data_IF_685933738854
#
_entry.id   IF_685933738854
#
_cell.length_a   1.000
_cell.length_b   1.000
_cell.length_c   1.000
_cell.angle_alpha   90.00
_cell.angle_beta   90.00
_cell.angle_gamma   90.00
#
_symmetry.space_group_name_H-M   'P 1'
#
loop_
_entity.id
_entity.type
_entity.pdbx_description
1 polymer ?
#
# COMPACT_ATOMS: atom_id res chain seq x y z
N UNK A 1 -63.87 17.89 -48.05
CA UNK A 1 -63.06 18.01 -47.65
C UNK A 1 -62.39 16.91 -47.40
N UNK A 2 -61.23 17.25 -48.11
CA UNK A 2 -59.88 16.05 -49.14
C UNK A 2 -59.38 14.98 -48.16
N UNK A 3 -59.15 13.94 -48.56
CA UNK A 3 -58.67 13.30 -47.52
C UNK A 3 -57.18 13.30 -47.49
N UNK A 4 -56.54 14.68 -47.45
CA UNK A 4 -55.29 15.02 -47.66
C UNK A 4 -54.83 15.88 -46.07
N UNK A 5 -55.71 15.91 -45.63
CA UNK A 5 -55.55 16.95 -44.26
C UNK A 5 -55.43 15.49 -43.23
N UNK A 6 -55.82 14.71 -43.32
CA UNK A 6 -55.60 13.87 -42.27
C UNK A 6 -54.35 12.47 -41.98
N UNK A 7 -53.04 12.83 -42.96
CA UNK A 7 -52.18 12.54 -43.18
C UNK A 7 -51.14 13.13 -42.96
N UNK A 8 -51.20 14.49 -42.44
CA UNK A 8 -50.28 15.07 -41.61
C UNK A 8 -49.91 15.50 -40.73
N UNK A 9 -50.78 14.68 -39.69
CA UNK A 9 -50.65 14.50 -38.03
C UNK A 9 -50.20 13.28 -37.48
N UNK A 10 -49.76 12.55 -38.35
CA UNK A 10 -48.73 11.09 -37.84
C UNK A 10 -47.64 10.97 -37.97
N UNK A 11 -46.88 12.08 -38.28
CA UNK A 11 -45.42 12.30 -38.77
C UNK A 11 -44.77 13.37 -37.70
N UNK A 12 -45.57 13.31 -36.69
CA UNK A 12 -44.59 14.63 -35.92
C UNK A 12 -44.49 13.87 -34.55
N UNK A 13 -44.25 12.71 -34.49
CA UNK A 13 -43.95 12.29 -32.82
C UNK A 13 -43.25 11.16 -32.47
N UNK A 14 -42.12 11.38 -33.84
CA UNK A 14 -40.85 9.84 -33.62
C UNK A 14 -39.87 10.91 -33.18
N UNK A 15 -39.79 11.70 -32.35
CA UNK A 15 -38.62 13.14 -32.09
C UNK A 15 -37.87 12.32 -30.89
N UNK A 16 -36.81 11.36 -30.97
CA UNK A 16 -35.51 11.67 -30.29
C UNK A 16 -36.06 11.12 -28.47
N UNK A 17 -36.51 9.59 -27.79
CA UNK A 17 -35.39 9.51 -26.82
C UNK A 17 -33.98 9.21 -27.24
N UNK A 18 -33.08 10.07 -27.13
CA UNK A 18 -31.35 10.36 -26.83
C UNK A 18 -31.56 9.44 -25.57
N UNK A 19 -31.48 8.32 -25.66
CA UNK A 19 -30.95 7.74 -24.16
C UNK A 19 -29.47 8.64 -24.21
N UNK A 20 -29.46 9.30 -23.29
CA UNK A 20 -27.55 9.85 -22.32
C UNK A 20 -27.15 8.50 -21.82
N UNK A 21 -26.89 7.53 -22.65
CA UNK A 21 -25.90 7.09 -22.23
C UNK A 21 -25.11 7.87 -21.48
N UNK A 22 -24.89 8.11 -20.16
CA UNK A 22 -24.04 8.49 -19.00
C UNK A 22 -23.21 7.43 -18.91
N UNK A 23 -22.00 7.61 -20.19
CA UNK A 23 -20.51 6.74 -20.28
C UNK A 23 -20.71 6.95 -18.56
N UNK A 24 -20.81 6.08 -17.73
CA UNK A 24 -20.24 5.41 -16.93
C UNK A 24 -19.23 5.47 -16.90
N UNK A 25 -17.81 6.57 -17.05
CA UNK A 25 -16.28 6.39 -17.24
C UNK A 25 -16.22 5.30 -16.46
N UNK A 26 -15.88 3.63 -17.28
CA UNK A 26 -15.01 2.90 -16.17
C UNK A 26 -14.05 3.43 -15.39
N UNK A 27 -13.82 3.26 -13.56
CA UNK A 27 -12.67 3.80 -12.90
C UNK A 27 -11.52 3.26 -13.76
N UNK A 28 -9.97 3.94 -13.92
CA UNK A 28 -8.82 3.60 -14.83
C UNK A 28 -8.27 2.66 -13.33
N UNK A 29 -7.75 1.55 -13.98
CA UNK A 29 -6.95 0.64 -13.18
C UNK A 29 -5.74 1.40 -12.02
N UNK A 30 -5.32 2.49 -12.49
CA UNK A 30 -4.15 3.84 -11.98
C UNK A 30 -5.05 4.20 -10.42
N UNK A 31 -6.43 4.71 -11.08
CA UNK A 31 -6.94 5.54 -10.19
C UNK A 31 -7.56 4.65 -9.21
N UNK A 32 -7.87 3.30 -9.20
CA UNK A 32 -7.93 2.24 -8.33
C UNK A 32 -6.91 1.61 -7.17
N UNK A 33 -5.54 1.64 -7.80
CA UNK A 33 -4.50 1.80 -6.53
C UNK A 33 -4.27 3.09 -5.89
N UNK A 34 -4.24 4.33 -6.97
CA UNK A 34 -4.22 5.04 -6.16
C UNK A 34 -5.08 5.43 -4.73
N UNK A 35 -6.43 5.44 -4.81
CA UNK A 35 -7.49 5.42 -4.05
C UNK A 35 -6.94 4.22 -3.29
N UNK A 36 -6.23 3.32 -3.37
CA UNK A 36 -5.98 1.93 -2.14
C UNK A 36 -4.95 2.46 -1.39
N UNK A 37 -3.98 3.31 -2.15
CA UNK A 37 -3.16 3.63 -1.49
C UNK A 37 -2.71 4.95 -0.20
N UNK A 38 -4.51 6.36 -1.30
CA UNK A 38 -4.59 6.96 -0.72
C UNK A 38 -5.18 6.50 0.87
N UNK A 39 -5.61 5.65 0.95
CA UNK A 39 -6.49 4.95 1.73
C UNK A 39 -6.08 4.22 3.36
N UNK A 40 -4.87 3.81 3.07
CA UNK A 40 -4.00 3.36 4.17
C UNK A 40 -2.84 4.62 5.00
N UNK A 41 -2.91 6.07 3.64
CA UNK A 41 -2.12 6.71 4.08
C UNK A 41 -2.97 8.08 5.02
N UNK A 42 -3.99 8.32 4.27
CA UNK A 42 -4.41 9.81 4.73
C UNK A 42 -3.45 10.91 4.28
N UNK A 43 -3.59 11.79 4.60
CA UNK A 43 -2.78 13.41 4.85
C UNK A 43 -1.30 12.65 5.44
N UNK A 44 -1.14 12.41 6.58
CA UNK A 44 -0.54 11.61 7.88
C UNK A 44 -1.30 10.65 8.42
N UNK A 45 -0.61 9.75 9.10
CA UNK A 45 -0.64 9.05 10.46
C UNK A 45 -0.11 8.61 11.01
N UNK A 46 -0.43 7.97 12.27
CA UNK A 46 -0.05 7.78 13.29
C UNK A 46 -0.55 5.67 13.17
N UNK A 47 -0.32 4.84 13.84
CA UNK A 47 -0.02 3.33 13.95
C UNK A 47 0.57 2.85 15.21
N UNK A 48 0.17 1.70 15.79
CA UNK A 48 1.09 1.14 16.82
C UNK A 48 0.80 -0.51 16.52
N UNK A 49 2.11 -0.73 16.22
CA UNK A 49 2.16 -2.17 15.69
C UNK A 49 2.83 -3.54 16.38
N UNK A 50 2.10 -4.46 16.49
CA UNK A 50 2.88 -5.82 16.34
C UNK A 50 3.53 -6.21 15.20
N UNK A 51 4.64 -6.25 15.14
CA UNK A 51 5.45 -7.07 14.28
C UNK A 51 5.65 -8.40 14.77
N UNK A 52 5.81 -9.56 13.81
CA UNK A 52 6.05 -11.01 14.17
C UNK A 52 6.76 -11.39 13.33
N UNK A 53 7.89 -11.86 13.28
CA UNK A 53 8.91 -12.38 12.38
C UNK A 53 9.12 -14.31 12.67
N UNK A 54 8.71 -15.15 12.03
CA UNK A 54 8.61 -16.00 12.04
C UNK A 54 9.47 -16.90 10.71
N UNK A 55 10.53 -17.39 11.58
CA UNK A 55 11.29 -18.71 11.14
C UNK A 55 11.40 -20.14 11.27
N UNK A 56 12.05 -20.84 10.33
CA UNK A 56 11.58 -22.51 10.89
C UNK A 56 12.37 -22.57 12.36
N UNK A 57 13.57 -21.85 12.48
CA UNK A 57 13.96 -22.27 13.92
C UNK A 57 13.21 -21.57 15.02
N UNK A 58 12.95 -20.30 14.93
CA UNK A 58 12.60 -19.24 15.69
C UNK A 58 11.47 -18.10 15.01
N UNK A 59 10.68 -17.60 16.35
CA UNK A 59 9.87 -16.62 16.09
C UNK A 59 10.54 -15.39 17.25
N UNK A 60 10.00 -14.16 16.29
CA UNK A 60 10.39 -12.64 17.03
C UNK A 60 9.55 -11.71 17.31
N UNK A 61 8.83 -11.03 18.01
CA UNK A 61 8.12 -10.19 18.22
C UNK A 61 8.20 -8.76 18.59
N UNK A 62 7.79 -7.90 17.88
CA UNK A 62 8.19 -6.48 18.23
C UNK A 62 7.14 -5.50 18.08
N UNK A 63 7.10 -4.55 19.30
CA UNK A 63 6.53 -3.68 19.12
C UNK A 63 6.67 -2.53 18.55
N UNK A 64 6.24 -1.68 17.56
CA UNK A 64 6.56 -0.27 16.79
C UNK A 64 5.44 0.37 16.67
N UNK A 65 5.86 2.01 16.86
CA UNK A 65 5.21 2.82 16.65
C UNK A 65 5.47 3.57 15.50
N UNK A 66 4.74 3.65 14.39
CA UNK A 66 4.88 4.91 13.11
C UNK A 66 4.26 5.68 13.06
N UNK A 67 4.86 6.28 12.28
CA UNK A 67 4.51 7.93 11.76
C UNK A 67 4.78 8.20 10.50
N UNK A 68 3.79 8.58 9.21
CA UNK A 68 3.76 9.29 8.56
C UNK A 68 3.27 10.65 7.89
N UNK A 69 3.74 11.13 6.45
CA UNK A 69 3.07 12.22 6.59
C UNK A 69 3.66 12.40 4.62
N UNK A 70 2.36 12.21 4.40
CA UNK A 70 2.83 11.97 2.54
C UNK A 70 2.89 10.84 2.27
N UNK A 71 3.51 10.81 0.85
CA UNK A 71 4.87 9.91 0.14
C UNK A 71 6.22 9.78 0.87
N UNK A 72 5.92 11.02 1.31
CA UNK A 72 7.95 11.26 1.68
C UNK A 72 8.43 11.07 2.68
N UNK A 73 7.45 11.00 3.40
CA UNK A 73 7.96 11.00 5.38
C UNK A 73 7.74 9.98 6.09
N UNK A 74 8.68 9.33 7.04
CA UNK A 74 7.87 8.31 7.57
C UNK A 74 8.89 7.96 8.85
N UNK A 75 8.72 7.37 10.09
CA UNK A 75 9.77 7.04 10.93
C UNK A 75 8.87 6.22 12.17
N UNK A 76 9.88 5.04 12.19
CA UNK A 76 8.74 3.69 12.84
C UNK A 76 10.35 4.04 14.07
N UNK A 77 9.54 3.69 15.44
CA UNK A 77 10.53 3.45 16.57
C UNK A 77 9.84 2.32 17.24
N UNK A 78 11.23 1.59 17.60
CA UNK A 78 10.97 0.14 17.98
C UNK A 78 10.64 0.29 19.64
N UNK A 79 9.66 -0.43 20.31
CA UNK A 79 9.52 0.14 21.62
C UNK A 79 9.80 -0.89 21.95
N UNK A 80 9.20 -2.34 22.05
CA UNK A 80 9.71 -3.64 22.30
C UNK A 80 10.51 -4.37 21.13
N UNK A 81 11.07 -5.48 21.16
CA UNK A 81 11.91 -6.37 23.06
C UNK A 81 13.06 -5.07 23.43
N UNK A 82 13.10 -4.95 24.78
CA UNK A 82 14.19 -4.53 25.32
C UNK A 82 15.62 -4.28 24.53
N UNK A 83 15.84 -5.41 24.29
CA UNK A 83 17.17 -5.09 23.00
C UNK A 83 17.35 -4.63 22.03
N UNK A 84 15.95 -4.79 21.08
CA UNK A 84 16.03 -3.42 19.68
C UNK A 84 15.24 -2.42 20.13
N UNK A 85 15.12 -2.19 21.34
CA UNK A 85 14.05 -0.64 22.15
C UNK A 85 15.08 0.48 21.45
N UNK A 86 14.44 1.26 21.51
CA UNK A 86 14.78 2.80 20.90
C UNK A 86 15.72 3.12 19.65
N UNK A 87 15.56 1.89 18.35
CA UNK A 87 15.76 1.84 17.34
C UNK A 87 14.51 2.45 16.57
N UNK A 88 14.97 3.73 15.78
CA UNK A 88 14.58 4.86 15.21
C UNK A 88 14.67 4.07 13.32
N UNK A 89 14.05 3.70 12.36
CA UNK A 89 14.39 4.23 11.04
C UNK A 89 13.33 5.15 11.03
N UNK A 90 14.40 6.35 9.89
CA UNK A 90 13.59 7.38 9.38
C UNK A 90 13.41 7.45 7.75
N UNK A 91 12.61 7.53 7.42
CA UNK A 91 12.41 7.85 5.52
C UNK A 91 12.14 9.37 5.63
N UNK A 92 13.25 9.75 4.23
CA UNK A 92 12.45 10.88 3.85
C UNK A 92 12.68 10.94 2.34
N UNK A 93 11.69 10.45 1.58
CA UNK A 93 11.57 10.93 0.03
C UNK A 93 12.31 9.30 -0.06
N UNK A 94 13.29 9.32 -1.29
CA UNK A 94 13.91 8.10 -1.45
C UNK A 94 14.99 7.59 -0.57
N UNK A 95 14.82 8.29 0.68
CA UNK A 95 16.40 7.64 1.57
C UNK A 95 16.12 7.17 2.81
N UNK A 96 16.60 6.60 3.62
CA UNK A 96 16.36 5.67 4.60
C UNK A 96 17.95 6.15 5.69
N UNK A 97 17.30 6.28 7.05
CA UNK A 97 18.08 6.39 7.96
C UNK A 97 18.09 5.52 9.49
N UNK A 98 18.74 4.76 9.92
CA UNK A 98 18.39 3.88 11.16
C UNK A 98 19.29 4.44 12.30
N UNK A 99 18.54 5.12 13.27
CA UNK A 99 18.86 5.10 14.82
C UNK A 99 19.43 4.17 15.16
N UNK A 100 20.61 3.86 15.74
CA UNK A 100 21.02 2.71 16.40
C UNK A 100 21.86 2.99 17.87
N UNK A 101 20.79 2.49 19.03
CA UNK A 101 20.52 3.37 20.38
C UNK A 101 21.78 2.41 20.73
N UNK A 102 22.84 1.69 21.10
CA UNK A 102 23.62 0.74 21.64
C UNK A 102 25.02 1.15 20.93
N UNK A 103 25.32 2.10 19.96
CA UNK A 103 26.43 2.71 19.52
C UNK A 103 25.74 4.13 19.34
N UNK A 104 25.36 4.69 19.68
CA UNK A 104 24.65 6.16 19.76
C UNK A 104 24.96 6.93 18.06
N UNK A 105 24.78 6.16 16.91
CA UNK A 105 24.84 6.15 16.04
C UNK A 105 23.69 6.35 15.33
N UNK A 106 23.02 7.39 14.38
CA UNK A 106 22.10 7.89 12.83
C UNK A 106 23.08 6.98 11.79
N UNK A 107 22.62 6.35 11.25
CA UNK A 107 23.45 5.14 9.69
C UNK A 107 22.54 5.24 8.68
N UNK A 108 23.19 6.33 7.71
CA UNK A 108 22.28 6.36 6.09
C UNK A 108 22.48 4.80 5.48
N UNK A 109 21.48 4.62 5.41
CA UNK A 109 21.76 2.64 4.40
C UNK A 109 21.74 3.42 2.76
N UNK A 110 22.78 3.03 2.55
CA UNK A 110 23.58 3.17 1.25
C UNK A 110 22.53 2.44 0.10
N UNK A 111 22.62 2.76 -1.16
CA UNK A 111 21.56 1.88 -1.97
C UNK A 111 22.02 0.10 -2.31
N UNK A 112 23.43 -0.22 -1.85
CA UNK A 112 23.67 -1.41 -1.78
C UNK A 112 22.94 -2.48 -0.68
N UNK A 113 22.55 -1.44 0.68
CA UNK A 113 21.77 -2.50 1.38
C UNK A 113 20.39 -1.79 1.07
N UNK A 114 19.68 -1.83 0.04
CA UNK A 114 18.18 -1.40 -0.09
C UNK A 114 17.49 -2.76 0.00
N UNK A 115 18.19 -3.68 -0.75
CA UNK A 115 16.82 -5.11 -0.68
C UNK A 115 17.37 -5.88 0.42
N UNK A 116 18.27 -4.99 1.45
CA UNK A 116 18.74 -6.36 3.10
C UNK A 116 16.97 -5.92 3.15
N UNK A 117 17.17 -6.81 4.51
CA UNK A 117 16.20 -7.39 5.40
C UNK A 117 15.47 -6.18 5.88
N UNK A 118 15.11 -5.53 6.33
CA UNK A 118 14.65 -4.71 7.37
C UNK A 118 14.77 -4.93 9.07
N UNK A 119 15.11 -4.59 10.24
CA UNK A 119 14.70 -5.47 11.45
C UNK A 119 14.86 -7.21 11.19
N UNK A 120 15.60 -7.55 10.06
CA UNK A 120 15.44 -9.19 9.94
C UNK A 120 13.76 -9.49 9.88
N UNK A 121 13.21 -8.68 9.46
CA UNK A 121 11.86 -9.28 8.58
C UNK A 121 12.00 -9.58 7.42
N UNK A 122 10.84 -10.19 6.62
CA UNK A 122 10.60 -10.45 4.74
C UNK A 122 10.59 -9.01 4.19
N UNK A 123 10.43 -7.87 4.90
CA UNK A 123 10.24 -6.49 4.57
C UNK A 123 11.84 -6.01 4.16
N UNK A 124 12.62 -5.54 3.02
CA UNK A 124 13.58 -5.11 2.72
C UNK A 124 13.25 -3.37 2.96
N UNK A 125 14.80 -2.93 3.18
CA UNK A 125 14.61 -1.65 3.04
C UNK A 125 14.13 -0.57 1.61
N UNK A 126 14.24 -1.33 0.91
CA UNK A 126 13.31 -0.89 -0.18
C UNK A 126 11.76 -0.84 -0.33
N UNK A 127 11.50 -1.66 0.23
CA UNK A 127 9.97 -1.22 0.58
C UNK A 127 9.39 -0.89 1.31
N UNK A 128 10.09 -0.44 2.24
CA UNK A 128 9.63 0.74 2.96
C UNK A 128 9.86 2.53 2.18
N UNK A 129 10.50 2.35 1.04
CA UNK A 129 10.64 3.98 0.41
C UNK A 129 10.10 3.78 -0.91
N UNK A 130 9.42 2.76 -1.36
CA UNK A 130 9.10 2.30 -2.67
C UNK A 130 7.32 2.03 -2.54
N UNK A 131 6.90 2.18 -1.27
CA UNK A 131 5.27 2.01 -1.17
C UNK A 131 4.49 2.50 -1.71
N UNK A 132 5.01 4.19 -2.04
CA UNK A 132 4.29 5.23 -2.81
C UNK A 132 4.57 4.73 -4.29
N UNK A 133 5.60 4.36 -4.79
CA UNK A 133 6.23 4.17 -6.06
C UNK A 133 4.98 3.92 -6.82
N UNK A 134 4.00 2.38 -6.40
CA UNK A 134 3.36 1.35 -7.26
C UNK A 134 2.30 2.50 -8.07
N UNK A 135 2.20 3.70 -7.96
CA UNK A 135 0.99 4.62 -8.33
C UNK A 135 2.15 5.74 -9.66
N UNK A 136 3.22 5.72 -9.38
CA UNK A 136 3.93 6.88 -9.82
C UNK A 136 4.69 5.79 -10.97
N UNK A 137 5.60 4.94 -10.85
CA UNK A 137 6.52 4.40 -11.32
C UNK A 137 6.13 3.05 -12.12
N UNK A 138 4.64 2.84 -12.09
CA UNK A 138 4.34 1.60 -12.76
C UNK A 138 2.78 1.92 -14.04
N UNK A 139 2.74 1.03 -14.71
CA UNK A 139 1.92 0.99 -15.79
C UNK A 139 0.55 0.46 -15.08
N UNK A 140 -0.28 0.29 -15.09
CA UNK A 140 -1.75 -0.17 -14.61
C UNK A 140 -2.76 -0.64 -15.44
N UNK A 141 -2.66 -2.15 -15.69
CA UNK A 141 -3.58 -2.53 -16.48
C UNK A 141 -4.83 -3.59 -15.29
N UNK A 142 -6.22 -3.21 -15.99
CA UNK A 142 -7.20 -3.67 -15.15
C UNK A 142 -7.13 -5.33 -15.53
N UNK A 143 -6.52 -6.30 -15.10
CA UNK A 143 -6.39 -7.85 -15.56
C UNK A 143 -8.11 -8.62 -15.70
N UNK A 144 -9.18 -8.30 -14.73
CA UNK A 144 -10.36 -8.81 -14.34
C UNK A 144 -10.37 -8.66 -13.12
N UNK A 145 -11.44 -9.61 -12.63
CA UNK A 145 -11.73 -9.61 -11.15
C UNK A 145 -12.12 -10.53 -10.71
N UNK A 146 -11.79 -10.84 -9.60
CA UNK A 146 -11.72 -12.03 -8.60
C UNK A 146 -12.57 -12.35 -7.43
N UNK A 147 -13.09 -13.44 -6.08
CA UNK A 147 -13.50 -13.16 -4.80
C UNK A 147 -11.99 -13.32 -3.84
N UNK A 148 -12.23 -12.89 -3.07
CA UNK A 148 -11.36 -13.33 -2.13
C UNK A 148 -11.98 -12.99 -0.83
N UNK A 149 -11.54 -14.06 0.40
CA UNK A 149 -12.69 -13.87 1.71
C UNK A 149 -13.95 -13.40 1.60
N UNK A 150 -14.75 -13.41 0.22
CA UNK A 150 -15.92 -13.01 0.28
C UNK A 150 -16.24 -11.84 -0.44
N UNK A 151 -15.28 -11.14 -0.80
CA UNK A 151 -14.87 -9.96 -1.03
C UNK A 151 -14.80 -9.50 -2.88
N UNK A 152 -15.13 -9.11 -3.54
CA UNK A 152 -15.19 -8.68 -4.94
C UNK A 152 -14.08 -8.12 -5.03
N UNK A 153 -13.07 -8.16 -5.89
CA UNK A 153 -11.90 -7.33 -5.91
C UNK A 153 -11.52 -7.35 -7.56
N UNK A 154 -10.65 -6.32 -7.90
CA UNK A 154 -10.75 -5.84 -9.17
C UNK A 154 -8.63 -6.45 -9.14
N UNK A 155 -8.39 -7.13 -10.15
CA UNK A 155 -7.22 -7.93 -10.26
C UNK A 155 -6.28 -6.65 -11.07
N UNK A 156 -5.13 -5.88 -10.76
CA UNK A 156 -4.63 -5.06 -11.14
C UNK A 156 -3.28 -5.39 -11.42
N UNK A 157 -2.60 -5.94 -12.74
CA UNK A 157 -1.60 -6.19 -13.31
C UNK A 157 -0.61 -4.61 -13.13
N UNK A 158 0.87 -4.73 -12.48
CA UNK A 158 1.85 -3.55 -12.64
C UNK A 158 2.99 -4.17 -13.25
N UNK A 159 3.36 -3.22 -14.06
CA UNK A 159 4.70 -3.24 -15.11
C UNK A 159 5.42 -1.91 -14.71
N UNK A 160 6.68 -1.85 -14.21
CA UNK A 160 7.22 -0.80 -14.05
C UNK A 160 7.20 0.06 -15.67
N UNK A 161 7.54 1.25 -15.42
CA UNK A 161 8.01 2.26 -16.85
C UNK A 161 9.36 2.44 -17.03
N UNK A 162 9.38 2.50 -18.15
CA UNK A 162 11.16 2.41 -18.60
C UNK A 162 11.65 3.51 -17.62
N UNK A 163 13.08 2.79 -17.03
CA UNK A 163 14.02 3.39 -16.14
C UNK A 163 12.76 3.51 -14.90
N UNK A 164 12.23 3.30 -14.34
CA UNK A 164 11.96 3.58 -13.33
C UNK A 164 12.50 2.75 -12.21
N UNK A 165 13.34 3.16 -10.99
CA UNK A 165 14.08 2.96 -9.94
C UNK A 165 13.51 2.02 -9.01
N UNK A 166 12.93 0.81 -9.42
CA UNK A 166 12.07 -0.08 -8.94
C UNK A 166 12.68 -1.62 -9.24
N UNK A 167 12.39 -2.71 -8.15
CA UNK A 167 13.12 -3.84 -8.12
C UNK A 167 12.29 -5.00 -8.51
N UNK A 168 10.60 -4.60 -8.51
CA UNK A 168 9.81 -5.73 -8.79
C UNK A 168 9.46 -5.67 -10.28
N UNK A 169 9.53 -6.33 -10.97
CA UNK A 169 9.52 -6.94 -12.63
C UNK A 169 7.97 -6.45 -12.70
N UNK A 170 7.32 -7.35 -11.93
CA UNK A 170 5.30 -7.37 -11.94
C UNK A 170 5.00 -7.49 -10.45
N UNK A 171 4.05 -6.56 -10.69
CA UNK A 171 3.50 -6.32 -9.30
C UNK A 171 2.09 -6.84 -9.88
N UNK A 172 1.21 -8.01 -9.19
CA UNK A 172 -0.36 -7.86 -8.94
C UNK A 172 -1.07 -7.67 -8.03
N UNK A 173 -2.14 -6.71 -7.69
CA UNK A 173 -2.68 -6.45 -6.83
C UNK A 173 -4.30 -6.67 -6.96
N UNK A 174 -5.16 -7.12 -6.07
CA UNK A 174 -5.92 -7.40 -5.36
C UNK A 174 -6.86 -6.74 -4.47
N UNK A 175 -7.51 -5.68 -5.14
CA UNK A 175 -8.08 -4.57 -4.57
C UNK A 175 -10.13 -4.58 -4.55
N UNK A 176 -10.27 -4.61 -3.61
CA UNK A 176 -11.89 -4.13 -3.07
C UNK A 176 -12.39 -3.31 -3.97
N UNK A 177 -13.64 -4.21 -4.35
CA UNK A 177 -14.22 -2.76 -5.61
C UNK A 177 -15.32 -1.93 -4.39
N UNK A 178 -15.62 -1.73 -3.73
CA UNK A 178 -16.18 -1.42 -2.38
C UNK A 178 -15.57 -0.53 -1.60
N UNK A 179 -14.69 -0.73 -0.93
CA UNK A 179 -13.19 0.02 -0.05
C UNK A 179 -12.00 0.50 -0.78
N UNK A 180 -11.56 0.02 -1.57
CA UNK A 180 -10.70 0.00 -2.23
C UNK A 180 -9.33 -0.55 -1.33
N UNK A 181 -9.94 -1.76 -0.66
CA UNK A 181 -8.96 -2.34 0.43
C UNK A 181 -8.16 -2.89 -0.12
N UNK A 182 -6.90 -3.21 -0.30
CA UNK A 182 -5.50 -4.11 -0.80
C UNK A 182 -6.08 -5.57 -0.27
N UNK A 183 -6.37 -6.35 -0.26
CA UNK A 183 -6.33 -7.51 0.24
C UNK A 183 -5.11 -8.32 0.04
N UNK A 184 -4.72 -8.59 -1.24
CA UNK A 184 -3.18 -9.72 -1.94
C UNK A 184 -2.71 -8.71 -2.78
N UNK A 185 -0.90 -8.96 -2.79
CA UNK A 185 -0.07 -8.12 -3.93
C UNK A 185 0.92 -9.56 -3.86
N UNK A 186 0.80 -9.71 -5.45
CA UNK A 186 2.33 -10.65 -5.54
C UNK A 186 3.04 -10.22 -6.04
N UNK A 187 4.46 -10.27 -5.75
CA UNK A 187 5.40 -9.19 -6.60
C UNK A 187 6.39 -10.24 -7.43
N UNK A 188 6.39 -10.25 -8.55
CA UNK A 188 7.40 -10.80 -9.16
C UNK A 188 8.69 -10.01 -9.32
N UNK A 189 10.20 -10.86 -9.65
CA UNK A 189 11.06 -10.44 -9.54
C UNK A 189 11.37 -9.92 -11.49
N UNK A 190 12.35 -9.68 -11.94
CA UNK A 190 12.54 -8.90 -13.24
C UNK A 190 12.78 -10.46 -14.07
N UNK A 191 12.93 -11.12 -13.93
CA UNK A 191 13.03 -12.89 -14.57
C UNK A 191 11.55 -12.96 -14.74
N UNK A 192 10.80 -12.45 -13.73
CA UNK A 192 9.18 -12.99 -13.82
C UNK A 192 9.05 -14.40 -12.46
N UNK A 193 9.82 -14.44 -11.80
CA UNK A 193 9.43 -15.42 -10.57
C UNK A 193 8.73 -14.78 -9.80
N UNK A 194 7.94 -15.54 -9.03
CA UNK A 194 7.32 -15.11 -7.78
C UNK A 194 8.19 -15.50 -6.54
N UNK A 195 8.25 -13.42 -6.03
CA UNK A 195 9.33 -13.65 -5.16
C UNK A 195 8.72 -13.42 -3.92
N UNK A 196 7.49 -12.79 -3.60
CA UNK A 196 6.69 -12.16 -2.01
C UNK A 196 5.13 -12.86 -2.54
N UNK A 197 4.67 -12.76 -1.28
CA UNK A 197 2.85 -12.72 -1.43
C UNK A 197 2.55 -11.92 -0.37
N UNK A 198 2.22 -11.07 -0.40
CA UNK A 198 1.41 -10.37 0.67
C UNK A 198 -0.13 -10.66 0.72
N UNK A 199 -0.45 -10.63 2.08
CA UNK A 199 -1.85 -10.80 2.52
C UNK A 199 -2.48 -9.99 3.17
N UNK A 200 -3.76 -9.53 3.46
CA UNK A 200 -4.34 -8.74 4.93
C UNK A 200 -5.99 -9.11 4.99
N UNK A 201 -6.15 -9.22 6.40
CA UNK A 201 -7.07 -9.62 6.66
C UNK A 201 -7.83 -9.01 7.84
N UNK A 202 -8.77 -9.42 8.32
CA UNK A 202 -9.54 -8.52 9.95
C UNK A 202 -9.84 -7.04 9.33
N UNK A 203 -10.94 -6.80 8.70
CA UNK A 203 -11.05 -5.70 8.03
C UNK A 203 -11.83 -5.01 9.46
N UNK A 204 -10.87 -3.61 9.76
CA UNK A 204 -12.04 -2.84 10.65
C UNK A 204 -12.29 -1.33 10.38
N UNK A 205 -13.09 -0.50 11.28
CA UNK A 205 -13.37 0.81 10.86
C UNK A 205 -12.61 1.89 11.82
N UNK A 206 -11.80 3.25 11.17
CA UNK A 206 -10.91 3.37 11.79
C UNK A 206 -11.71 4.84 11.32
N UNK A 207 -12.37 5.43 11.66
CA UNK A 207 -13.19 6.77 11.50
C UNK A 207 -13.96 6.41 10.40
N UNK A 208 -13.52 7.01 9.51
CA UNK A 208 -13.99 6.95 7.49
C UNK A 208 -13.67 5.81 6.74
N UNK A 209 -12.71 5.31 7.19
CA UNK A 209 -11.64 3.94 6.67
C UNK A 209 -12.21 2.78 7.04
N UNK A 210 -12.54 1.85 6.20
CA UNK A 210 -11.95 0.24 6.15
C UNK A 210 -10.83 -0.26 6.00
N UNK A 211 -10.01 -0.20 6.96
CA UNK A 211 -9.03 -1.17 6.74
C UNK A 211 -8.65 -2.50 7.36
N UNK A 212 -7.62 -3.46 7.11
CA UNK A 212 -7.04 -4.61 7.01
C UNK A 212 -6.39 -4.33 8.66
N UNK A 213 -6.73 -4.80 9.64
CA UNK A 213 -5.40 -4.70 11.17
C UNK A 213 -4.30 -6.15 10.97
N UNK A 214 -4.42 -6.86 9.70
CA UNK A 214 -3.53 -8.12 9.68
C UNK A 214 -2.97 -8.40 8.76
N UNK A 215 -1.77 -8.32 8.56
CA UNK A 215 -0.76 -8.19 6.97
C UNK A 215 0.21 -9.05 7.15
N UNK A 216 0.26 -10.29 6.52
CA UNK A 216 1.16 -11.14 6.40
C UNK A 216 2.31 -10.88 4.66
N UNK A 217 3.45 -11.00 5.12
CA UNK A 217 4.46 -11.35 4.06
C UNK A 217 5.42 -12.43 3.97
N UNK A 218 5.12 -12.88 3.14
CA UNK A 218 5.80 -14.27 3.02
C UNK A 218 6.04 -14.79 1.47
N UNK A 219 7.85 -14.59 1.58
CA UNK A 219 8.47 -15.18 0.65
C UNK A 219 8.13 -16.67 -0.45
N UNK A 220 7.73 -16.26 -1.62
CA UNK A 220 7.44 -17.27 -2.16
C UNK A 220 7.75 -18.63 -1.78
N UNK A 221 9.24 -18.87 -1.78
CA UNK A 221 10.18 -19.93 -2.03
C UNK A 221 10.55 -20.88 -0.64
N UNK A 222 9.80 -19.75 0.44
CA UNK A 222 10.28 -20.30 2.28
C UNK A 222 9.23 -20.25 2.68
N UNK A 223 7.78 -21.22 2.35
CA UNK A 223 6.52 -21.17 3.04
C UNK A 223 6.06 -21.82 4.90
N UNK A 224 7.92 -21.92 5.34
CA UNK A 224 7.71 -21.86 6.56
C UNK A 224 8.05 -20.19 7.49
N UNK A 225 7.92 -19.44 6.45
CA UNK A 225 8.49 -18.24 6.74
C UNK A 225 7.63 -16.94 6.59
N UNK A 226 7.59 -15.91 7.38
CA UNK A 226 6.76 -15.17 7.27
C UNK A 226 6.95 -13.93 8.30
N UNK A 227 6.17 -12.64 7.97
CA UNK A 227 6.28 -11.34 8.57
C UNK A 227 4.74 -11.56 8.80
N UNK A 228 4.39 -11.18 10.50
CA UNK A 228 3.04 -10.51 10.43
C UNK A 228 3.12 -8.97 10.71
N UNK A 229 2.27 -8.35 10.73
CA UNK A 229 1.71 -7.24 11.55
C UNK A 229 0.91 -6.93 11.88
N UNK A 230 0.12 -6.96 13.01
CA UNK A 230 -1.08 -6.65 13.56
C UNK A 230 -1.56 -5.07 14.18
N UNK A 231 -2.13 -4.31 13.33
CA UNK A 231 -2.53 -3.20 13.89
C UNK A 231 -3.49 -2.74 14.71
N UNK A 232 -2.81 -2.25 15.95
CA UNK A 232 -3.68 -2.18 17.03
C UNK A 232 -4.05 -0.80 17.64
N UNK A 233 -3.61 -0.12 16.71
CA UNK A 233 -4.20 1.51 16.78
C UNK A 233 -3.90 2.13 15.18
N UNK A 234 -4.46 3.11 14.82
CA UNK A 234 -4.43 4.00 13.77
C UNK A 234 -5.21 4.62 13.73
N UNK A 235 -4.46 6.25 13.67
CA UNK A 235 -5.08 7.14 13.09
C UNK A 235 -4.73 8.12 12.17
N UNK A 236 -5.37 8.98 11.56
CA UNK A 236 -5.31 9.93 9.99
C UNK A 236 -5.33 11.61 10.42
N UNK A 237 -4.75 11.76 9.54
CA UNK A 237 -4.99 13.03 9.30
C UNK A 237 -4.53 14.10 10.28
N UNK A 238 -3.98 13.63 11.38
CA UNK A 238 -3.40 14.20 12.57
C UNK A 238 -2.41 14.88 12.11
N UNK A 239 -2.06 16.80 12.45
CA UNK A 239 -1.13 17.49 12.22
C UNK A 239 0.78 17.02 12.67
N UNK A 240 1.14 16.69 12.13
CA UNK A 240 2.50 16.59 12.08
C UNK A 240 3.58 17.20 11.62
N UNK A 241 4.09 18.01 12.42
CA UNK A 241 5.37 18.59 12.11
C UNK A 241 6.62 18.31 10.79
N UNK A 242 6.75 19.19 9.20
CA UNK A 242 7.78 18.56 9.21
C UNK A 242 9.33 18.29 9.83
N UNK A 243 9.83 18.94 10.75
CA UNK A 243 10.84 18.67 11.92
C UNK A 243 10.70 17.67 12.37
N UNK A 244 9.70 17.01 12.73
CA UNK A 244 9.51 15.82 13.12
C UNK A 244 9.83 14.55 12.49
N UNK A 245 10.22 14.56 11.07
CA UNK A 245 10.86 13.79 10.19
C UNK A 245 12.41 14.03 10.13
N UNK A 246 13.36 14.11 10.94
CA UNK A 246 14.43 14.63 11.27
C UNK A 246 15.63 13.80 11.54
N UNK A 247 16.70 13.63 11.06
CA UNK A 247 17.52 12.78 12.17
C UNK A 247 18.32 13.13 13.33
N UNK A 248 17.91 15.10 13.54
CA UNK A 248 18.21 15.35 14.85
C UNK A 248 16.76 14.89 15.52
N UNK A 249 15.54 14.43 15.20
CA UNK A 249 14.75 13.92 16.20
C UNK A 249 14.78 12.58 16.01
N UNK A 250 15.33 11.46 15.21
CA UNK A 250 15.75 10.18 15.57
C UNK A 250 15.78 9.95 17.23
N UNK A 251 16.75 10.47 17.38
CA UNK A 251 17.40 10.58 18.92
C UNK A 251 16.08 10.90 19.82
N UNK A 252 15.11 11.54 19.99
CA UNK A 252 14.08 12.00 20.91
C UNK A 252 12.72 11.49 20.82
N UNK A 253 12.55 11.02 19.98
CA UNK A 253 10.90 9.63 19.67
C UNK A 253 11.32 9.20 20.49
N UNK A 254 9.52 9.02 21.01
CA UNK A 254 9.21 8.05 22.47
C UNK A 254 8.30 7.55 22.43
#
# INVERSE_FOLDING_TARGET
MSYQQALRVLLGAVAGVAMLCSGAHAESAKEIVRRSDQNYRGVSSYAEISMTIVKPDWSREMSLKMWSSGDDYGVVLVTAPPRDKGTVTLKRKNEVWNWVPSIERVIKIPPSMMMQSWLGSDFTNDDLVKQSSIVKDYTHTLSGDTVIDGHTCYVITMIPKEHAPVVWGKIIVYITTEHYIQLRSEMFDEDGYLSKIMTSSNIQTFGKRQLPIHWEMQPAEKPNQRTVLDYREWEFDMPIDDAFFSQQNMRRVR
#
